data_IF_742813861398
#
_entry.id   IF_742813861398
#
_cell.length_a   1.000
_cell.length_b   1.000
_cell.length_c   1.000
_cell.angle_alpha   90.00
_cell.angle_beta   90.00
_cell.angle_gamma   90.00
#
_symmetry.space_group_name_H-M   'P 1'
#
loop_
_entity.id
_entity.type
_entity.pdbx_description
1 polymer ?
#
# COMPACT_ATOMS: atom_id res chain seq x y z
N UNK A 1 61.44 15.40 32.70
CA UNK A 1 60.48 16.65 31.87
C UNK A 1 60.18 15.08 31.14
N UNK A 2 58.97 14.19 30.61
CA UNK A 2 58.69 13.52 29.66
C UNK A 2 58.47 14.69 28.61
N UNK A 3 59.10 14.53 27.88
CA UNK A 3 58.60 15.64 25.97
C UNK A 3 57.55 14.36 25.38
N UNK A 4 56.34 14.83 25.07
CA UNK A 4 55.01 14.52 24.45
C UNK A 4 55.54 14.33 23.03
N UNK A 5 55.96 13.63 22.63
CA UNK A 5 56.43 13.57 21.08
C UNK A 5 54.92 13.98 20.12
N UNK A 6 54.62 15.27 20.18
CA UNK A 6 53.36 15.67 19.03
C UNK A 6 53.73 15.37 17.94
N UNK A 7 53.18 14.67 17.14
CA UNK A 7 53.07 13.76 16.24
C UNK A 7 52.22 14.84 15.31
N UNK A 8 52.68 15.82 14.31
CA UNK A 8 52.02 16.05 13.28
C UNK A 8 51.61 15.24 12.68
N UNK A 9 50.41 15.60 11.67
CA UNK A 9 49.88 14.88 10.38
C UNK A 9 51.22 15.14 9.15
N UNK A 10 51.38 14.39 8.12
CA UNK A 10 51.73 14.40 6.87
C UNK A 10 50.98 15.11 5.97
N UNK A 11 51.41 16.02 5.22
CA UNK A 11 50.43 16.42 3.92
C UNK A 11 49.96 15.53 3.40
N UNK A 12 50.83 14.11 2.92
CA UNK A 12 49.53 12.74 2.30
C UNK A 12 48.49 12.21 3.46
N UNK A 13 48.77 11.75 4.18
CA UNK A 13 47.67 11.43 5.08
C UNK A 13 46.43 12.94 5.21
N UNK A 14 46.80 14.00 5.28
CA UNK A 14 45.26 14.84 5.21
C UNK A 14 44.85 14.68 3.55
N UNK A 15 45.76 14.38 2.59
CA UNK A 15 45.15 14.02 1.14
C UNK A 15 44.04 13.22 1.32
N UNK A 16 44.93 11.93 1.86
CA UNK A 16 44.01 10.35 1.96
C UNK A 16 42.83 10.66 2.62
N UNK A 17 43.04 11.42 3.76
CA UNK A 17 41.82 11.47 4.91
C UNK A 17 40.56 11.91 4.04
N UNK A 18 40.72 13.24 3.65
CA UNK A 18 39.98 13.79 2.64
C UNK A 18 39.19 13.70 1.35
N UNK A 19 40.19 12.80 0.89
CA UNK A 19 39.72 11.51 -0.43
C UNK A 19 39.22 10.48 0.17
N UNK A 20 39.26 10.21 1.07
CA UNK A 20 38.09 8.75 1.86
C UNK A 20 37.17 9.50 2.25
N UNK A 21 37.05 10.94 2.72
CA UNK A 21 36.11 11.51 3.78
C UNK A 21 34.81 11.46 2.36
N UNK A 22 35.58 11.95 1.22
CA UNK A 22 34.52 12.47 -0.12
C UNK A 22 33.92 11.26 -0.35
N UNK A 23 34.69 10.31 -0.93
CA UNK A 23 33.84 8.46 -1.28
C UNK A 23 32.86 8.27 -0.26
N UNK A 24 33.23 7.95 1.48
CA UNK A 24 32.11 8.13 2.03
C UNK A 24 30.90 9.05 2.39
N UNK A 25 31.21 10.30 2.36
CA UNK A 25 29.97 11.04 1.85
C UNK A 25 29.24 10.56 0.26
N UNK A 26 29.84 10.32 -0.65
CA UNK A 26 29.18 10.59 -1.50
C UNK A 26 28.01 9.38 -1.42
N UNK A 27 28.25 8.01 -0.98
CA UNK A 27 27.47 7.09 -0.56
C UNK A 27 26.19 7.00 0.35
N UNK A 28 26.81 7.90 1.77
CA UNK A 28 25.49 8.41 2.68
C UNK A 28 24.49 9.48 1.88
N UNK A 29 24.96 10.50 0.70
CA UNK A 29 24.01 11.65 0.14
C UNK A 29 23.28 10.24 -1.04
N UNK A 30 23.87 9.53 -1.32
CA UNK A 30 22.84 8.84 -2.19
C UNK A 30 21.95 7.40 -1.66
N UNK A 31 22.56 7.03 -0.18
CA UNK A 31 21.41 6.17 0.32
C UNK A 31 20.35 7.05 1.12
N UNK A 32 20.40 8.22 1.86
CA UNK A 32 19.91 9.43 2.00
C UNK A 32 18.98 9.73 1.26
N UNK A 33 19.10 10.02 -0.30
CA UNK A 33 18.23 10.68 -1.37
C UNK A 33 17.64 9.47 -1.47
N UNK A 34 17.88 8.51 -2.01
CA UNK A 34 17.14 7.26 -2.12
C UNK A 34 16.42 6.76 -1.26
N UNK A 35 16.48 6.51 0.40
CA UNK A 35 15.61 6.26 1.49
C UNK A 35 14.41 7.24 1.54
N UNK A 36 14.48 8.34 1.57
CA UNK A 36 13.24 9.38 1.58
C UNK A 36 12.52 9.42 0.28
N UNK A 37 13.29 9.39 -0.47
CA UNK A 37 12.17 9.15 -2.01
C UNK A 37 11.06 7.90 -1.69
N UNK A 38 11.70 7.00 -1.27
CA UNK A 38 11.17 5.76 -0.67
C UNK A 38 9.50 5.26 0.26
N UNK A 39 10.28 6.47 1.16
CA UNK A 39 9.07 6.71 2.39
C UNK A 39 8.20 7.48 1.66
N UNK A 40 8.44 9.02 1.05
CA UNK A 40 7.50 9.64 0.18
C UNK A 40 6.62 9.30 -0.59
N UNK A 41 6.87 8.33 -1.18
CA UNK A 41 6.57 7.46 -2.70
C UNK A 41 4.89 6.41 -1.85
N UNK A 42 5.87 6.10 -0.67
CA UNK A 42 4.82 5.25 0.35
C UNK A 42 3.59 5.82 0.95
N UNK A 43 4.13 7.04 1.68
CA UNK A 43 3.10 7.71 2.24
C UNK A 43 1.98 7.79 1.18
N UNK A 44 2.26 8.40 0.27
CA UNK A 44 1.32 8.81 -0.82
C UNK A 44 0.24 7.76 -1.43
N UNK A 45 0.99 6.87 -1.92
CA UNK A 45 -0.02 5.50 -1.93
C UNK A 45 -0.95 5.28 -0.82
N UNK A 46 -0.40 5.28 0.67
CA UNK A 46 -1.16 4.59 1.59
C UNK A 46 -2.02 5.43 2.01
N UNK A 47 -1.74 7.16 1.42
CA UNK A 47 -3.03 7.96 1.68
C UNK A 47 -3.82 7.72 0.69
N UNK A 48 -3.96 7.17 0.01
CA UNK A 48 -4.93 7.03 -1.29
C UNK A 48 -5.77 5.54 -0.95
N UNK A 49 -4.93 4.64 -0.19
CA UNK A 49 -5.69 3.60 -0.33
C UNK A 49 -6.90 4.10 0.74
N UNK A 50 -6.85 4.77 2.04
CA UNK A 50 -7.41 5.00 3.12
C UNK A 50 -8.04 5.95 2.72
N UNK A 51 -8.32 6.73 1.49
CA UNK A 51 -9.26 7.52 0.70
C UNK A 51 -10.38 6.57 0.01
N UNK A 52 -9.58 6.03 -0.71
CA UNK A 52 -10.12 4.83 -1.50
C UNK A 52 -11.36 3.64 -0.60
N UNK A 53 -10.37 3.31 0.43
CA UNK A 53 -11.00 2.59 1.63
C UNK A 53 -12.57 2.97 1.98
N UNK A 54 -12.37 4.35 2.43
CA UNK A 54 -13.50 5.74 3.03
C UNK A 54 -14.96 5.63 1.88
N UNK A 55 -13.97 5.72 0.61
CA UNK A 55 -15.13 6.17 -0.62
C UNK A 55 -15.56 4.30 -0.75
N UNK A 56 -15.32 3.50 -0.28
CA UNK A 56 -16.15 2.19 -0.77
C UNK A 56 -17.05 1.91 0.23
N UNK A 57 -16.78 2.17 1.81
CA UNK A 57 -17.13 1.95 2.98
C UNK A 57 -18.60 2.86 2.51
N UNK A 58 -17.97 4.04 2.00
CA UNK A 58 -19.89 5.22 2.22
C UNK A 58 -20.26 4.89 0.81
N UNK A 59 -19.88 3.65 -0.15
CA UNK A 59 -20.99 3.48 -0.93
C UNK A 59 -21.43 2.35 -0.81
N UNK A 60 -20.94 1.44 -0.01
CA UNK A 60 -21.28 0.03 0.57
C UNK A 60 -22.47 0.55 1.47
N UNK A 61 -22.51 2.10 2.46
CA UNK A 61 -23.29 2.12 3.33
C UNK A 61 -24.93 2.87 2.18
N UNK A 62 -24.37 3.20 1.06
CA UNK A 62 -25.65 3.43 0.15
C UNK A 62 -25.85 2.66 -0.79
N UNK A 63 -25.49 1.43 -0.88
CA UNK A 63 -25.99 -0.07 -1.26
C UNK A 63 -27.73 0.13 -1.24
N UNK A 64 -28.29 -0.29 -1.96
CA UNK A 64 -29.40 -0.88 -1.56
C UNK A 64 -29.64 -1.84 -1.49
N UNK A 65 -30.02 -2.65 -1.09
CA UNK A 65 -29.99 -4.33 -0.77
C UNK A 65 -30.76 -4.69 -2.30
N UNK A 66 -31.76 -4.51 -2.61
CA UNK A 66 -32.18 -4.30 -4.32
C UNK A 66 -31.27 -4.02 -5.18
N UNK A 67 -30.16 -4.45 -5.26
CA UNK A 67 -29.33 -4.08 -6.45
C UNK A 67 -29.75 -4.74 -8.18
N UNK A 68 -29.60 -4.18 -9.31
CA UNK A 68 -29.97 -4.16 -10.34
C UNK A 68 -29.14 -5.55 -11.37
N UNK A 69 -27.49 -5.61 -10.23
CA UNK A 69 -26.56 -5.93 -10.78
C UNK A 69 -25.79 -7.45 -9.67
N UNK A 70 -26.82 -7.69 -9.25
CA UNK A 70 -26.42 -8.96 -8.39
C UNK A 70 -25.67 -10.34 -9.35
N UNK A 71 -24.28 -9.98 -8.95
CA UNK A 71 -23.02 -11.39 -9.41
C UNK A 71 -23.44 -12.49 -8.04
N UNK A 72 -23.07 -13.45 -8.79
CA UNK A 72 -22.63 -14.95 -7.99
C UNK A 72 -21.29 -14.82 -7.95
N UNK A 73 -20.88 -14.80 -6.37
CA UNK A 73 -19.34 -15.41 -6.22
C UNK A 73 -19.06 -16.47 -5.17
N UNK A 74 -18.24 -17.32 -5.32
CA UNK A 74 -17.18 -18.33 -4.77
C UNK A 74 -16.73 -18.33 -3.54
N UNK A 75 -16.66 -18.34 -2.30
CA UNK A 75 -16.18 -17.99 -1.12
C UNK A 75 -15.77 -19.29 -0.90
N UNK A 76 -14.42 -19.41 -0.70
CA UNK A 76 -14.04 -20.91 0.04
C UNK A 76 -13.14 -20.66 1.19
N UNK A 77 -13.79 -21.18 2.33
CA UNK A 77 -13.29 -21.63 3.65
C UNK A 77 -13.32 -22.75 3.96
N UNK A 78 -12.02 -23.06 4.58
CA UNK A 78 -11.71 -24.26 5.07
C UNK A 78 -12.00 -25.32 3.98
N UNK A 79 -11.65 -25.29 2.79
CA UNK A 79 -12.28 -26.11 1.90
C UNK A 79 -13.27 -26.43 1.44
N UNK A 80 -14.28 -26.05 1.88
CA UNK A 80 -16.02 -25.70 1.76
C UNK A 80 -16.40 -24.41 1.17
N UNK A 81 -17.13 -24.39 -0.29
CA UNK A 81 -17.23 -23.68 -1.03
C UNK A 81 -18.94 -22.72 -0.97
N UNK A 82 -18.61 -21.58 -0.67
CA UNK A 82 -20.19 -20.89 -0.34
C UNK A 82 -20.52 -20.21 -1.25
N UNK A 83 -21.90 -20.35 -1.88
CA UNK A 83 -22.18 -19.26 -2.99
C UNK A 83 -22.75 -18.30 -2.50
N UNK A 84 -22.34 -16.55 -2.72
CA UNK A 84 -22.78 -15.68 -2.35
C UNK A 84 -22.97 -15.26 -3.42
N UNK A 85 -24.28 -14.12 -3.20
CA UNK A 85 -24.88 -13.25 -4.32
C UNK A 85 -24.80 -11.75 -3.73
N UNK A 86 -24.32 -11.23 -4.77
CA UNK A 86 -23.56 -9.71 -4.08
C UNK A 86 -23.53 -8.61 -5.04
N UNK A 87 -23.47 -7.18 -4.73
CA UNK A 87 -23.44 -6.17 -5.84
C UNK A 87 -21.39 -6.07 -5.67
N UNK A 88 -21.07 -6.28 -6.87
CA UNK A 88 -19.60 -5.88 -6.58
C UNK A 88 -19.31 -3.88 -6.61
N UNK A 89 -19.02 -3.67 -6.15
CA UNK A 89 -18.49 -1.79 -5.79
C UNK A 89 -16.69 -1.93 -6.31
N UNK A 90 -16.47 -1.81 -7.77
CA UNK A 90 -15.21 -1.25 -7.87
C UNK A 90 -14.59 0.16 -7.91
N UNK A 91 -13.62 0.35 -7.51
CA UNK A 91 -13.19 2.07 -7.29
C UNK A 91 -11.69 2.26 -7.40
N UNK A 92 -11.16 2.87 -8.72
CA UNK A 92 -9.87 2.65 -9.15
C UNK A 92 -9.22 4.31 -9.06
N UNK A 93 -8.38 4.87 -8.24
CA UNK A 93 -7.89 5.80 -7.75
C UNK A 93 -6.09 5.65 -8.37
N UNK A 94 -5.58 7.03 -9.10
CA UNK A 94 -4.76 7.06 -10.06
C UNK A 94 -3.41 7.65 -9.01
N UNK A 95 -2.35 7.48 -8.56
CA UNK A 95 -1.73 7.92 -7.60
C UNK A 95 -0.22 7.96 -8.26
N UNK A 96 0.25 9.02 -8.41
CA UNK A 96 1.85 9.33 -9.33
C UNK A 96 1.43 8.32 -10.92
N UNK A 97 0.45 8.51 -11.69
CA UNK A 97 0.56 7.80 -12.88
C UNK A 97 0.16 6.36 -12.21
N UNK A 98 0.10 5.91 -11.54
CA UNK A 98 0.04 4.14 -10.89
C UNK A 98 -1.02 4.23 -10.45
N UNK A 99 -2.12 3.07 -11.18
CA UNK A 99 -3.89 2.73 -11.01
C UNK A 99 -3.31 1.85 -9.83
N UNK A 100 -4.44 2.19 -8.64
CA UNK A 100 -4.80 1.70 -7.18
C UNK A 100 -5.95 1.54 -7.06
N UNK A 101 -6.61 0.35 -6.98
CA UNK A 101 -8.08 -0.36 -7.19
C UNK A 101 -8.31 -1.14 -6.06
N UNK A 102 -9.26 -0.78 -5.75
CA UNK A 102 -10.16 -1.77 -4.63
C UNK A 102 -11.67 -2.39 -4.97
N UNK A 103 -12.21 -3.35 -4.59
CA UNK A 103 -12.61 -4.43 -5.19
C UNK A 103 -13.48 -4.79 -3.82
N UNK A 104 -14.66 -4.13 -3.52
CA UNK A 104 -16.16 -4.29 -2.52
C UNK A 104 -16.93 -5.56 -3.17
N UNK A 105 -17.16 -6.45 -2.39
CA UNK A 105 -18.76 -7.08 -2.57
C UNK A 105 -19.42 -6.92 -1.60
N UNK A 106 -20.71 -6.47 -1.69
CA UNK A 106 -21.41 -6.29 -0.73
C UNK A 106 -22.80 -7.46 -1.22
N UNK A 107 -22.75 -8.23 0.00
CA UNK A 107 -23.42 -9.98 0.19
C UNK A 107 -24.88 -9.14 0.21
N UNK A 108 -25.91 -9.64 -0.67
CA UNK A 108 -27.22 -9.80 -0.55
C UNK A 108 -27.91 -11.15 0.29
N UNK A 109 -28.73 -11.15 1.07
CA UNK A 109 -29.02 -12.22 0.96
C UNK A 109 -30.09 -12.79 0.53
N UNK A 110 -29.67 -14.14 0.17
CA UNK A 110 -30.60 -15.18 -0.59
C UNK A 110 -31.78 -14.79 -1.03
N UNK A 111 -32.66 -14.35 0.28
CA UNK A 111 -34.09 -14.59 0.12
C UNK A 111 -34.74 -12.97 -0.22
N UNK A 112 -33.88 -11.86 -0.39
CA UNK A 112 -33.85 -10.66 -1.11
C UNK A 112 -33.42 -10.61 -2.97
N UNK A 113 -32.84 -11.87 -2.82
CA UNK A 113 -31.97 -11.79 -4.85
C UNK A 113 -33.51 -11.89 -5.70
N UNK A 114 -33.86 -11.37 -6.20
CA UNK A 114 -34.98 -11.33 -7.58
C UNK A 114 -35.02 -11.87 -8.26
N UNK A 115 -36.18 -12.70 -7.98
CA UNK A 115 -35.94 -14.18 -8.19
C UNK A 115 -35.72 -15.34 -7.93
N UNK A 116 -34.96 -15.15 -6.41
CA UNK A 116 -34.23 -16.28 -6.04
C UNK A 116 -35.50 -17.50 -5.18
N UNK A 117 -35.70 -18.47 -5.64
CA UNK A 117 -36.01 -19.56 -5.11
C UNK A 117 -35.79 -20.18 -3.62
N UNK A 118 -36.52 -19.96 -2.94
CA UNK A 118 -36.30 -20.29 -1.13
C UNK A 118 -35.10 -21.84 -1.07
N UNK A 119 -34.03 -21.73 -0.91
CA UNK A 119 -32.94 -22.80 -0.33
C UNK A 119 -33.41 -23.68 0.81
N UNK A 120 -34.19 -24.15 0.44
CA UNK A 120 -34.93 -25.40 1.57
C UNK A 120 -33.09 -26.35 2.31
N UNK A 121 -33.80 -26.19 3.67
CA UNK A 121 -32.78 -26.01 4.44
C UNK A 121 -31.59 -27.86 4.17
#
# INVERSE_FOLDING_TARGET
MRFSSERGFTFIEVLVAVFLLSLVTVVIVQIYNSGLFSIMVSGNRTEALYELQQELEMATLTASPTSNNVEAFAIRVNGTTFNVHGDRIYKEVSVDGKPVSATVVVAIPSDDVPGGGHLVP
#
